data_IF_591096245269
#
_entry.id   IF_591096245269
#
_cell.length_a   1.000
_cell.length_b   1.000
_cell.length_c   1.000
_cell.angle_alpha   90.00
_cell.angle_beta   90.00
_cell.angle_gamma   90.00
#
_symmetry.space_group_name_H-M   'P 1'
#
loop_
_entity.id
_entity.type
_entity.pdbx_description
1 polymer ?
#
# COMPACT_ATOMS: atom_id res chain seq x y z
N UNK A 1 -1.52 -19.26 -15.50
CA UNK A 1 -2.86 -18.67 -14.62
C UNK A 1 -3.25 -19.39 -13.82
N UNK A 2 -3.71 -20.59 -13.89
CA UNK A 2 -4.36 -21.82 -13.06
C UNK A 2 -3.63 -21.62 -11.83
N UNK A 3 -1.91 -21.90 -11.72
CA UNK A 3 -1.55 -21.72 -10.63
C UNK A 3 -1.01 -21.00 -9.53
N UNK A 4 -1.16 -19.66 -10.65
CA UNK A 4 -1.05 -18.68 -9.64
C UNK A 4 -2.41 -18.22 -9.17
N UNK A 5 -3.31 -18.24 -9.38
CA UNK A 5 -4.60 -18.48 -8.99
C UNK A 5 -5.53 -19.12 -7.69
N UNK A 6 -4.30 -20.91 -7.99
CA UNK A 6 -4.44 -21.88 -7.10
C UNK A 6 -4.28 -20.56 -5.25
N UNK A 7 -2.43 -20.47 -5.82
CA UNK A 7 -2.06 -19.88 -4.51
C UNK A 7 -2.49 -18.61 -4.03
N UNK A 8 -2.88 -18.00 -4.89
CA UNK A 8 -3.51 -16.70 -4.16
C UNK A 8 -5.20 -17.04 -3.26
N UNK A 9 -5.94 -18.44 -3.68
CA UNK A 9 -6.70 -18.57 -3.26
C UNK A 9 -6.55 -19.78 -1.60
N UNK A 10 -5.25 -19.93 -1.57
CA UNK A 10 -4.96 -20.75 -0.43
C UNK A 10 -4.37 -19.57 0.10
N UNK A 11 -3.51 -18.35 0.14
CA UNK A 11 -3.14 -17.36 0.49
C UNK A 11 -4.51 -16.33 1.27
N UNK A 12 -5.66 -16.43 0.28
CA UNK A 12 -7.13 -15.99 1.14
C UNK A 12 -7.78 -16.48 2.08
N UNK A 13 -7.54 -17.98 2.24
CA UNK A 13 -8.43 -18.94 2.95
C UNK A 13 -7.53 -18.90 4.09
N UNK A 14 -6.13 -18.84 3.92
CA UNK A 14 -5.48 -18.38 5.15
C UNK A 14 -5.32 -17.64 5.88
N UNK A 15 -5.58 -16.26 5.33
CA UNK A 15 -6.16 -15.02 5.82
C UNK A 15 -7.58 -14.38 6.25
N UNK A 16 -8.51 -15.82 5.73
CA UNK A 16 -10.04 -15.74 5.93
C UNK A 16 -9.56 -16.23 7.42
N UNK A 17 -9.14 -17.41 7.87
CA UNK A 17 -8.98 -17.68 8.92
C UNK A 17 -8.34 -17.09 10.03
N UNK A 18 -7.37 -16.63 9.94
CA UNK A 18 -6.27 -15.60 11.11
C UNK A 18 -7.62 -14.51 11.05
N UNK A 19 -8.08 -13.93 9.90
CA UNK A 19 -9.39 -12.86 10.12
C UNK A 19 -10.59 -13.23 10.91
N UNK A 20 -10.60 -14.43 11.27
CA UNK A 20 -12.04 -14.95 12.22
C UNK A 20 -11.32 -15.11 13.34
N UNK A 21 -9.88 -15.59 13.60
CA UNK A 21 -9.22 -16.05 15.09
C UNK A 21 -8.72 -14.71 15.64
N UNK A 22 -8.07 -13.81 14.72
CA UNK A 22 -7.56 -12.55 15.48
C UNK A 22 -8.79 -11.64 16.17
N UNK A 23 -8.71 -11.23 17.37
CA UNK A 23 -9.47 -10.38 18.03
C UNK A 23 -9.48 -9.10 17.39
N UNK A 24 -10.27 -7.70 17.28
CA UNK A 24 -9.75 -6.55 17.20
C UNK A 24 -8.73 -6.20 18.15
N UNK A 25 -8.35 -5.71 17.01
CA UNK A 25 -6.99 -4.42 17.18
C UNK A 25 -7.83 -2.62 17.35
N UNK A 26 -6.92 -1.90 18.39
CA UNK A 26 -7.29 -0.98 18.67
C UNK A 26 -7.18 0.20 17.77
N UNK A 27 -6.65 0.09 16.31
CA UNK A 27 -6.53 0.63 15.12
C UNK A 27 -7.44 0.33 14.84
N UNK A 28 -8.10 -0.92 14.60
CA UNK A 28 -9.74 -1.08 13.46
C UNK A 28 -10.63 -0.19 14.32
N UNK A 29 -10.52 -0.25 15.71
CA UNK A 29 -11.68 0.75 16.18
C UNK A 29 -11.37 2.22 16.14
N UNK A 30 -10.17 2.53 15.89
CA UNK A 30 -9.95 4.32 15.45
C UNK A 30 -10.47 4.20 13.83
N UNK A 31 -9.76 3.34 13.15
CA UNK A 31 -9.86 3.63 11.54
C UNK A 31 -11.71 3.10 12.01
N UNK A 32 -12.63 2.79 12.21
CA UNK A 32 -13.33 2.09 12.31
C UNK A 32 -14.46 4.01 12.39
N UNK A 33 -14.37 4.95 13.40
CA UNK A 33 -14.33 6.18 13.85
C UNK A 33 -14.38 6.86 12.14
N UNK A 34 -12.82 6.68 11.25
CA UNK A 34 -13.16 7.30 10.03
C UNK A 34 -14.20 6.86 9.13
N UNK A 35 -14.49 5.79 9.10
CA UNK A 35 -15.72 4.83 8.33
C UNK A 35 -16.81 5.85 8.72
N UNK A 36 -17.23 5.87 10.07
CA UNK A 36 -18.34 6.53 10.34
C UNK A 36 -18.66 7.78 9.97
N UNK A 37 -16.99 8.94 10.11
CA UNK A 37 -17.27 10.10 9.78
C UNK A 37 -16.05 10.37 8.63
N UNK A 38 -16.80 10.35 7.06
CA UNK A 38 -15.82 10.34 6.09
C UNK A 38 -15.49 11.71 6.00
N UNK A 39 -13.89 12.08 5.44
CA UNK A 39 -13.80 13.26 5.66
C UNK A 39 -12.78 13.33 4.32
N UNK A 40 -12.29 14.01 3.19
CA UNK A 40 -11.33 13.84 1.95
C UNK A 40 -10.05 13.71 2.85
N UNK A 41 -9.37 13.96 4.37
CA UNK A 41 -8.40 13.57 4.89
C UNK A 41 -9.08 13.54 6.65
N UNK A 42 -7.84 13.01 6.70
CA UNK A 42 -7.95 13.08 8.68
C UNK A 42 -6.70 13.59 8.96
N UNK A 43 -6.21 13.57 10.28
CA UNK A 43 -5.46 13.85 11.19
C UNK A 43 -4.28 13.14 10.62
N UNK A 44 -3.91 12.23 10.59
CA UNK A 44 -2.92 11.03 10.82
C UNK A 44 -2.57 10.34 9.43
N UNK A 45 -4.09 10.37 8.81
CA UNK A 45 -3.74 9.70 7.74
C UNK A 45 -4.88 10.12 6.49
N UNK A 46 -4.44 9.91 4.99
CA UNK A 46 -5.54 10.32 4.46
C UNK A 46 -6.63 9.40 3.96
N UNK A 47 -7.52 9.35 3.54
CA UNK A 47 -9.36 9.14 3.10
C UNK A 47 -8.83 7.74 2.68
N UNK A 48 -8.51 7.04 2.55
CA UNK A 48 -8.47 5.68 1.68
C UNK A 48 -8.79 4.64 3.22
N UNK A 49 -8.34 5.15 3.73
CA UNK A 49 -8.58 3.75 5.40
C UNK A 49 -9.84 4.10 5.47
N UNK A 50 -10.27 5.48 5.52
CA UNK A 50 -11.76 6.04 5.71
C UNK A 50 -12.70 5.09 4.97
N UNK A 51 -12.88 5.33 4.11
CA UNK A 51 -13.30 4.25 2.75
C UNK A 51 -13.17 2.74 2.81
N UNK A 52 -12.08 2.33 3.23
CA UNK A 52 -11.92 0.88 3.32
C UNK A 52 -12.99 0.44 4.86
N UNK A 53 -12.70 1.32 6.18
CA UNK A 53 -13.65 1.30 6.77
C UNK A 53 -15.04 1.47 7.09
N UNK A 54 -15.79 2.11 6.16
CA UNK A 54 -17.16 2.14 5.25
C UNK A 54 -17.54 1.25 4.81
N UNK A 55 -16.92 0.68 3.73
CA UNK A 55 -17.29 -0.59 2.88
C UNK A 55 -17.09 -1.67 3.71
N UNK A 56 -16.33 -1.84 4.88
CA UNK A 56 -16.34 -2.56 5.81
C UNK A 56 -17.26 -2.96 6.90
N UNK A 57 -17.83 -1.91 7.60
CA UNK A 57 -18.99 -1.36 8.19
C UNK A 57 -20.40 -2.41 7.75
N UNK A 58 -20.38 -2.19 5.95
CA UNK A 58 -21.62 -2.77 5.42
C UNK A 58 -21.46 -3.90 5.09
N UNK A 59 -20.78 -5.11 5.78
CA UNK A 59 -20.52 -6.15 5.84
C UNK A 59 -21.01 -6.51 6.97
N UNK A 60 -21.77 -8.15 7.12
CA UNK A 60 -21.92 -8.23 8.80
C UNK A 60 -21.43 -9.00 9.66
N UNK A 61 -21.11 -8.95 10.76
CA UNK A 61 -20.20 -10.24 10.88
C UNK A 61 -18.89 -9.27 12.27
N UNK A 62 -19.55 -8.02 12.82
CA UNK A 62 -18.44 -7.73 13.57
C UNK A 62 -17.17 -7.10 12.67
N UNK A 63 -15.98 -7.49 13.65
CA UNK A 63 -14.86 -7.35 13.33
C UNK A 63 -14.47 -7.78 12.14
N UNK A 64 -15.25 -9.10 11.55
CA UNK A 64 -15.21 -9.89 10.50
C UNK A 64 -15.41 -8.69 9.03
N UNK A 65 -16.28 -8.76 9.09
CA UNK A 65 -17.05 -7.48 8.24
C UNK A 65 -15.61 -6.69 7.70
N UNK A 66 -15.35 -5.59 8.73
CA UNK A 66 -14.96 -5.00 8.96
C UNK A 66 -13.28 -5.16 8.31
N UNK A 67 -12.48 -6.30 8.24
CA UNK A 67 -11.77 -7.16 7.54
C UNK A 67 -11.56 -7.13 5.78
N UNK A 68 -13.13 -7.47 5.82
CA UNK A 68 -13.22 -7.93 3.68
C UNK A 68 -12.61 -6.61 3.25
N UNK A 69 -12.74 -5.80 3.42
CA UNK A 69 -11.91 -4.89 2.08
C UNK A 69 -10.21 -5.09 2.25
N UNK A 70 -9.53 -5.34 3.30
CA UNK A 70 -8.68 -5.80 3.61
C UNK A 70 -8.37 -7.20 2.97
N UNK A 71 -9.08 -7.89 3.22
CA UNK A 71 -8.75 -9.46 2.14
C UNK A 71 -8.94 -9.75 0.73
N UNK A 72 -9.62 -8.58 0.49
CA UNK A 72 -10.07 -8.59 -1.45
C UNK A 72 -8.99 -7.76 -1.80
N UNK A 73 -8.56 -6.92 -1.39
CA UNK A 73 -7.58 -5.84 -1.91
C UNK A 73 -5.62 -6.39 -1.85
N UNK A 74 -5.99 -7.41 -0.85
CA UNK A 74 -4.62 -7.55 -0.78
C UNK A 74 -4.29 -8.60 -1.56
N UNK A 75 -5.60 -9.42 -1.62
CA UNK A 75 -5.58 -10.95 -2.96
C UNK A 75 -5.59 -10.40 -4.09
N UNK A 76 -6.04 -8.86 -4.38
CA UNK A 76 -5.95 -8.46 -5.66
C UNK A 76 -4.18 -7.50 -6.01
N UNK A 77 -3.81 -7.03 -4.81
CA UNK A 77 -2.46 -6.62 -4.84
C UNK A 77 -1.42 -7.96 -5.04
N UNK A 78 -1.72 -8.78 -4.12
CA UNK A 78 -0.54 -10.06 -4.45
C UNK A 78 -0.51 -10.70 -6.29
N UNK A 79 -2.10 -10.54 -6.47
CA UNK A 79 -1.93 -11.05 -8.00
C UNK A 79 -1.88 -9.90 -9.21
N UNK A 80 -1.78 -8.69 -9.13
CA UNK A 80 -1.01 -7.18 -9.66
C UNK A 80 0.95 -8.11 -9.68
N UNK A 81 1.16 -8.26 -8.24
CA UNK A 81 2.60 -8.06 -8.24
C UNK A 81 3.01 -9.47 -9.07
N UNK A 82 1.69 -10.61 -8.78
CA UNK A 82 2.42 -12.20 -9.52
C UNK A 82 2.51 -11.74 -10.82
N UNK A 83 1.43 -10.89 -11.76
CA UNK A 83 1.20 -10.99 -13.35
C UNK A 83 2.25 -9.91 -13.59
N UNK A 84 2.80 -9.08 -13.10
CA UNK A 84 4.03 -8.02 -13.07
C UNK A 84 5.37 -8.54 -12.99
N UNK A 85 5.50 -9.68 -12.51
CA UNK A 85 6.59 -10.64 -12.05
C UNK A 85 6.81 -11.94 -13.41
N UNK A 86 5.84 -12.25 -13.49
CA UNK A 86 5.31 -13.05 -14.91
C UNK A 86 5.50 -12.23 -15.91
N UNK A 87 5.21 -11.02 -16.14
CA UNK A 87 5.64 -10.09 -17.29
C UNK A 87 6.92 -9.75 -17.43
N UNK A 88 7.88 -9.42 -16.21
CA UNK A 88 9.02 -8.79 -16.73
C UNK A 88 10.38 -9.39 -16.26
N UNK A 89 10.01 -10.84 -15.20
CA UNK A 89 10.88 -11.67 -14.85
C UNK A 89 10.89 -13.13 -15.66
N UNK A 90 11.74 -13.96 -15.03
CA UNK A 90 11.96 -15.59 -15.76
C UNK A 90 10.19 -16.46 -15.52
N UNK A 91 10.14 -17.31 -15.97
CA UNK A 91 9.26 -18.43 -16.37
C UNK A 91 8.86 -19.13 -15.04
N UNK A 92 8.23 -18.88 -14.37
CA UNK A 92 7.46 -18.94 -12.17
C UNK A 92 7.83 -18.47 -11.71
N UNK A 93 8.13 -17.05 -11.97
CA UNK A 93 8.44 -15.88 -10.71
C UNK A 93 7.14 -15.11 -10.49
N UNK A 94 5.80 -15.28 -11.42
CA UNK A 94 4.43 -15.05 -10.86
C UNK A 94 4.37 -16.04 -9.72
N UNK A 95 4.25 -17.42 -9.95
CA UNK A 95 3.90 -18.16 -8.95
C UNK A 95 4.57 -17.82 -7.51
N UNK A 96 6.22 -17.98 -7.75
CA UNK A 96 7.02 -17.37 -6.27
C UNK A 96 6.42 -16.34 -5.74
N UNK A 97 6.07 -15.18 -6.27
CA UNK A 97 5.74 -13.88 -6.08
C UNK A 97 4.14 -14.55 -5.36
N UNK A 98 3.15 -15.09 -5.78
CA UNK A 98 2.11 -15.26 -5.44
C UNK A 98 2.07 -15.88 -4.22
N UNK A 99 3.33 -16.99 -3.72
CA UNK A 99 3.43 -17.75 -2.52
C UNK A 99 3.69 -16.82 -1.68
N UNK A 100 5.09 -15.67 -1.87
CA UNK A 100 5.66 -15.14 -1.11
C UNK A 100 4.84 -14.11 -0.60
N UNK A 101 4.16 -13.52 -1.30
CA UNK A 101 2.96 -12.58 -0.97
C UNK A 101 1.95 -12.95 0.32
N UNK A 102 1.83 -14.26 -0.28
CA UNK A 102 0.52 -15.16 0.50
C UNK A 102 1.02 -15.73 1.77
N UNK A 103 2.23 -15.81 2.25
CA UNK A 103 2.93 -16.33 3.30
C UNK A 103 3.80 -15.30 4.02
N UNK A 104 4.18 -14.11 3.33
CA UNK A 104 4.89 -13.15 4.14
C UNK A 104 4.13 -12.33 5.60
N UNK A 105 4.32 -12.67 7.02
CA UNK A 105 3.99 -12.56 8.14
C UNK A 105 3.82 -11.31 8.28
N UNK A 106 4.20 -10.32 7.91
CA UNK A 106 3.73 -8.98 8.42
C UNK A 106 2.77 -8.70 7.38
N UNK A 107 3.14 -8.76 6.06
CA UNK A 107 2.09 -8.53 4.97
C UNK A 107 1.22 -9.08 5.02
N UNK A 108 0.89 -10.08 5.46
CA UNK A 108 -0.19 -11.08 5.61
C UNK A 108 -1.34 -10.78 6.86
N UNK A 109 -0.64 -9.99 7.77
CA UNK A 109 -1.53 -9.82 9.05
C UNK A 109 -2.33 -8.02 8.82
N UNK A 110 -1.19 -7.75 8.60
CA UNK A 110 -0.55 -5.67 8.30
C UNK A 110 -1.46 -5.46 7.06
N UNK A 111 -1.09 -6.00 6.45
CA UNK A 111 -1.80 -5.76 4.59
C UNK A 111 -2.78 -6.25 4.39
N UNK A 112 -3.09 -7.46 4.61
CA UNK A 112 -4.00 -8.70 4.41
C UNK A 112 -4.80 -9.06 5.34
N UNK A 113 -5.31 -8.82 6.43
CA UNK A 113 -5.95 -9.08 7.38
C UNK A 113 -6.42 -7.67 8.17
N UNK A 114 -6.05 -7.04 8.29
CA UNK A 114 -6.26 -5.86 9.97
C UNK A 114 -6.89 -4.44 9.00
N UNK A 115 -7.69 -4.07 8.99
CA UNK A 115 -8.44 -2.58 8.73
C UNK A 115 -7.27 -1.77 8.86
N UNK A 116 -6.63 -1.53 8.42
CA UNK A 116 -5.21 -0.64 8.33
C UNK A 116 -5.16 -0.06 7.32
N UNK A 117 -4.39 1.17 7.14
CA UNK A 117 -4.15 2.24 5.68
C UNK A 117 -3.09 1.39 4.71
N UNK A 118 -2.31 -0.06 5.38
CA UNK A 118 -1.65 -0.52 4.40
C UNK A 118 -2.11 -1.47 3.51
N UNK A 119 -3.60 -1.91 3.59
CA UNK A 119 -4.33 -2.42 2.94
C UNK A 119 -4.64 -1.19 1.40
N UNK A 120 -5.06 -0.81 1.61
CA UNK A 120 -5.12 0.33 0.50
C UNK A 120 -3.60 0.59 -0.25
N UNK A 121 -2.50 0.99 0.64
CA UNK A 121 -1.35 1.24 0.14
C UNK A 121 -0.93 0.29 -0.59
N UNK A 122 -0.61 -1.19 -0.34
CA UNK A 122 -0.48 -1.82 -1.28
C UNK A 122 -1.07 -2.73 -2.03
N UNK A 123 -2.88 -2.00 -2.35
CA UNK A 123 -3.14 -2.34 -3.76
C UNK A 123 -2.99 -1.36 -4.48
N UNK A 124 -2.60 -0.66 -3.87
CA UNK A 124 -2.07 1.09 -4.82
C UNK A 124 -0.80 0.77 -5.69
N UNK A 125 -0.34 0.52 -4.80
CA UNK A 125 1.51 0.64 -5.46
C UNK A 125 1.73 -0.75 -6.00
N UNK A 126 0.78 -1.74 -5.34
CA UNK A 126 0.68 -3.11 -6.31
C UNK A 126 0.35 -2.54 -8.28
N UNK A 127 -0.78 -2.34 -7.80
CA UNK A 127 -1.35 -1.33 -9.33
C UNK A 127 -0.33 -0.85 -10.21
N UNK A 128 0.69 0.36 -9.20
CA UNK A 128 1.55 0.78 -10.10
C UNK A 128 2.34 0.11 -10.88
N UNK A 129 3.06 -0.76 -10.31
CA UNK A 129 4.16 -1.82 -10.64
C UNK A 129 4.04 -2.90 -11.59
N UNK A 130 2.33 -3.13 -11.37
CA UNK A 130 1.23 -4.08 -12.38
C UNK A 130 1.26 -3.02 -13.72
N UNK A 131 1.12 -2.04 -13.40
CA UNK A 131 0.84 -0.68 -14.86
C UNK A 131 1.98 -0.10 -15.32
N UNK A 132 3.35 0.31 -14.70
CA UNK A 132 4.40 -0.09 -15.30
C UNK A 132 4.95 -1.52 -16.26
N UNK A 133 4.82 -2.68 -15.53
CA UNK A 133 5.36 -3.67 -16.02
C UNK A 133 4.63 -3.91 -17.33
N UNK A 134 3.54 -3.83 -17.32
CA UNK A 134 2.61 -3.70 -18.77
C UNK A 134 2.67 -2.60 -19.56
N UNK A 135 3.29 -1.70 -18.73
CA UNK A 135 3.42 -0.37 -20.15
C UNK A 135 2.23 0.56 -20.21
N UNK A 136 1.46 0.87 -19.39
CA UNK A 136 0.21 1.16 -19.30
C UNK A 136 0.28 2.83 -19.37
N UNK A 137 -0.76 3.29 -20.06
CA UNK A 137 -0.47 4.80 -20.45
C UNK A 137 -0.11 5.60 -19.23
N UNK A 138 0.40 6.78 -19.64
CA UNK A 138 0.89 7.63 -18.32
C UNK A 138 -0.46 8.34 -17.43
N UNK A 139 -1.38 8.81 -18.21
CA UNK A 139 -2.42 8.67 -17.86
C UNK A 139 -3.06 7.99 -16.68
N UNK A 140 -3.26 6.90 -17.16
CA UNK A 140 -3.61 6.02 -16.37
C UNK A 140 -2.94 5.68 -15.23
N UNK A 141 -1.04 6.03 -14.94
CA UNK A 141 -0.22 5.53 -14.32
C UNK A 141 -0.26 7.17 -13.29
N UNK A 142 -0.80 7.78 -13.85
CA UNK A 142 -0.72 9.41 -13.04
C UNK A 142 -2.35 8.98 -11.77
N UNK A 143 -3.58 8.55 -12.68
CA UNK A 143 -4.25 8.47 -11.71
C UNK A 143 -4.02 7.18 -10.20
N UNK A 144 -3.43 6.21 -10.95
CA UNK A 144 -2.70 5.10 -10.16
C UNK A 144 -1.74 5.88 -9.05
N UNK A 145 -1.26 6.79 -8.95
CA UNK A 145 -0.37 7.50 -8.17
C UNK A 145 -1.01 8.17 -6.91
N UNK A 146 -2.10 9.14 -7.97
CA UNK A 146 -2.76 9.50 -6.75
C UNK A 146 -3.65 8.70 -6.06
N UNK A 147 -4.36 7.52 -6.38
CA UNK A 147 -5.06 7.05 -5.51
C UNK A 147 -3.83 6.36 -4.31
N UNK A 148 -2.52 6.10 -4.47
CA UNK A 148 -1.48 5.47 -3.82
C UNK A 148 -1.18 6.55 -2.78
N UNK A 149 -1.31 8.76 -3.02
CA UNK A 149 -1.37 9.01 -2.59
C UNK A 149 -2.24 9.08 -1.98
N UNK A 150 -3.36 8.71 -1.45
CA UNK A 150 -4.74 9.00 -0.80
C UNK A 150 -4.96 8.20 -0.11
N UNK A 151 -3.78 6.52 -0.43
CA UNK A 151 -4.04 5.42 0.95
C UNK A 151 -2.83 5.73 2.04
N UNK A 152 -1.37 6.18 1.83
CA UNK A 152 -0.85 6.65 3.02
C UNK A 152 0.22 7.43 2.98
N UNK A 153 0.69 8.26 3.93
CA UNK A 153 1.22 9.11 3.63
C UNK A 153 3.08 8.97 3.58
N UNK A 154 3.15 7.60 3.50
CA UNK A 154 4.42 6.64 2.96
C UNK A 154 4.63 6.59 1.84
N UNK A 155 3.55 6.86 1.08
CA UNK A 155 3.37 7.32 0.05
C UNK A 155 3.99 8.37 -1.33
N UNK A 156 4.36 9.35 -0.46
CA UNK A 156 5.13 10.44 -0.60
C UNK A 156 6.78 10.06 -1.16
N UNK A 157 7.28 9.50 0.09
CA UNK A 157 8.97 9.23 -0.41
C UNK A 157 8.56 7.94 -1.27
N UNK A 158 7.72 7.08 -1.51
CA UNK A 158 7.50 6.08 -2.84
C UNK A 158 7.56 7.19 -4.10
N UNK A 159 6.82 7.49 -4.05
CA UNK A 159 6.98 8.61 -5.35
C UNK A 159 8.12 9.65 -5.37
N UNK A 160 8.95 10.12 -4.79
CA UNK A 160 10.26 10.58 -4.92
C UNK A 160 11.20 9.65 -5.45
N UNK A 161 11.11 8.51 -4.85
CA UNK A 161 11.90 6.95 -5.36
C UNK A 161 11.09 6.88 -6.85
N UNK A 162 9.84 6.55 -7.47
CA UNK A 162 9.74 6.74 -8.69
C UNK A 162 9.98 7.30 -9.85
N UNK A 163 10.36 8.50 -9.02
CA UNK A 163 10.79 9.81 -9.53
C UNK A 163 12.06 10.05 -10.23
N UNK A 164 13.17 9.65 -9.06
CA UNK A 164 14.55 9.57 -8.88
C UNK A 164 14.37 8.45 -10.07
N UNK A 165 13.91 7.28 -10.09
CA UNK A 165 14.02 6.04 -11.37
C UNK A 165 13.87 6.86 -12.45
N UNK A 166 12.65 7.54 -12.66
CA UNK A 166 12.28 7.89 -14.13
C UNK A 166 13.24 8.39 -14.85
N UNK A 167 13.58 9.52 -13.37
CA UNK A 167 14.96 10.69 -13.75
C UNK A 167 16.42 10.04 -14.31
N UNK A 168 16.67 9.06 -13.80
CA UNK A 168 17.82 8.40 -13.95
C UNK A 168 17.70 7.22 -15.54
N UNK A 169 16.78 6.88 -15.68
CA UNK A 169 16.58 6.58 -17.28
C UNK A 169 16.02 7.02 -18.57
N UNK A 170 16.99 7.41 -19.03
CA UNK A 170 16.79 8.26 -20.55
C UNK A 170 15.22 8.43 -21.08
N UNK A 171 14.91 6.78 -21.53
CA UNK A 171 13.96 6.65 -22.08
C UNK A 171 12.93 6.86 -21.05
N UNK A 172 12.47 6.99 -19.82
CA UNK A 172 11.54 7.53 -19.12
C UNK A 172 11.63 8.89 -18.84
N UNK A 173 12.86 9.17 -18.43
CA UNK A 173 12.83 10.75 -18.60
C UNK A 173 12.42 11.63 -19.54
N UNK A 174 12.79 11.07 -21.01
CA UNK A 174 12.22 11.73 -21.98
C UNK A 174 10.54 11.47 -22.12
N UNK A 175 9.96 10.17 -21.61
CA UNK A 175 8.53 10.64 -21.55
C UNK A 175 8.23 11.55 -20.41
N UNK A 176 8.61 11.88 -19.37
CA UNK A 176 8.42 12.60 -18.06
C UNK A 176 8.40 13.93 -18.75
N UNK A 177 9.13 14.40 -19.45
CA UNK A 177 8.90 15.91 -20.14
C UNK A 177 8.06 15.50 -21.32
N UNK A 178 7.40 14.94 -21.61
CA UNK A 178 6.57 15.17 -22.53
C UNK A 178 5.02 15.02 -22.40
N UNK A 179 3.88 14.93 -23.25
CA UNK A 179 2.49 15.38 -23.16
C UNK A 179 2.07 13.73 -21.93
N UNK A 180 2.96 13.05 -21.85
CA UNK A 180 2.71 11.64 -21.16
C UNK A 180 2.85 11.90 -19.67
N UNK A 181 4.11 12.86 -19.74
CA UNK A 181 4.72 13.35 -18.41
C UNK A 181 3.11 14.71 -17.92
N UNK A 182 3.08 15.74 -18.72
CA UNK A 182 1.90 16.11 -17.90
C UNK A 182 0.18 15.39 -17.82
N UNK A 183 0.20 14.34 -18.33
CA UNK A 183 -1.00 13.73 -18.67
C UNK A 183 -0.90 12.73 -17.24
N UNK A 184 0.29 12.18 -16.71
CA UNK A 184 0.75 11.21 -15.89
C UNK A 184 0.34 12.68 -14.29
N UNK A 185 1.19 13.58 -14.46
CA UNK A 185 1.07 14.85 -13.20
C UNK A 185 -0.62 15.36 -13.04
N UNK A 186 -1.29 15.35 -14.55
CA UNK A 186 -2.70 15.98 -14.16
C UNK A 186 -3.56 15.05 -13.66
N UNK A 187 -3.49 13.49 -13.97
CA UNK A 187 -4.10 12.82 -13.02
C UNK A 187 -3.57 12.46 -11.59
N UNK A 188 -2.41 12.24 -11.43
CA UNK A 188 -2.24 12.48 -9.80
C UNK A 188 -2.14 13.77 -9.15
N UNK A 189 -2.56 14.91 -9.82
CA UNK A 189 -3.05 16.00 -8.88
C UNK A 189 -4.19 16.00 -9.09
N UNK A 190 -5.61 15.70 -9.39
CA UNK A 190 -6.74 15.70 -9.69
C UNK A 190 -7.07 14.12 -9.01
N UNK A 191 -7.09 12.97 -8.46
CA UNK A 191 -7.12 12.54 -7.99
C UNK A 191 -6.20 12.29 -6.46
N UNK A 192 -5.42 13.10 -6.27
CA UNK A 192 -4.59 13.41 -4.80
C UNK A 192 -5.20 15.08 -4.24
N UNK A 193 -5.78 15.75 -5.00
CA UNK A 193 -6.60 16.82 -5.07
C UNK A 193 -7.57 17.22 -3.50
N UNK A 194 -8.10 15.99 -3.39
CA UNK A 194 -9.10 15.96 -1.40
C UNK A 194 -7.83 16.27 -0.71
N UNK A 195 -6.58 15.36 -0.73
CA UNK A 195 -5.95 15.44 0.39
C UNK A 195 -5.11 16.59 0.74
N UNK A 196 -4.53 17.62 -0.84
CA UNK A 196 -3.39 18.49 -1.01
C UNK A 196 -5.40 19.60 -0.08
N UNK A 197 -6.35 19.68 -0.63
CA UNK A 197 -7.52 21.35 -0.12
C UNK A 197 -7.52 20.76 1.04
N UNK A 198 -7.67 19.29 1.70
CA UNK A 198 -8.14 19.68 3.07
C UNK A 198 -7.21 19.80 3.74
N UNK A 199 -5.89 19.76 3.55
CA UNK A 199 -4.73 19.66 4.74
C UNK A 199 -4.49 21.43 4.17
N UNK A 200 -4.64 21.96 3.29
CA UNK A 200 -4.89 23.57 2.98
C UNK A 200 -5.15 24.31 4.18
N UNK A 201 -7.25 23.51 4.05
CA UNK A 201 -7.98 24.44 4.74
C UNK A 201 -7.71 24.21 6.51
N UNK A 202 -7.27 22.94 6.84
CA UNK A 202 -7.07 22.43 8.32
C UNK A 202 -5.42 22.79 8.79
N UNK A 203 -4.45 23.48 7.86
CA UNK A 203 -3.36 24.54 8.83
C UNK A 203 -2.25 23.19 8.49
N UNK A 204 -2.24 22.67 7.26
CA UNK A 204 -1.20 21.46 7.02
C UNK A 204 -1.21 20.21 8.50
N UNK A 205 -2.08 20.11 9.46
CA UNK A 205 -2.05 19.48 10.55
C UNK A 205 -1.42 17.83 10.45
N UNK A 206 -2.14 17.53 9.38
CA UNK A 206 -1.64 16.19 9.08
C UNK A 206 0.30 16.27 8.92
N UNK A 207 0.89 16.89 8.36
CA UNK A 207 2.36 17.04 7.78
C UNK A 207 2.86 17.35 9.22
N UNK A 208 2.65 18.36 10.14
CA UNK A 208 2.85 18.73 11.52
C UNK A 208 2.95 17.65 12.19
N UNK A 209 1.98 16.77 12.20
CA UNK A 209 2.12 15.43 12.99
C UNK A 209 2.98 14.45 12.68
N UNK A 210 2.98 14.11 11.61
CA UNK A 210 4.31 13.41 11.53
C UNK A 210 5.65 14.16 11.01
N UNK A 211 5.95 15.14 10.91
CA UNK A 211 7.30 15.64 11.60
C UNK A 211 7.54 15.84 13.24
N UNK A 212 6.67 16.34 13.72
CA UNK A 212 6.88 16.21 14.83
C UNK A 212 7.29 14.77 15.64
N UNK A 213 6.73 13.86 15.04
CA UNK A 213 6.95 12.49 15.30
C UNK A 213 8.69 11.80 14.83
N UNK A 214 9.03 12.64 14.16
CA UNK A 214 10.63 12.01 13.56
C UNK A 214 10.97 13.37 14.44
N UNK A 215 10.80 14.36 15.51
CA UNK A 215 11.69 15.14 16.22
C UNK A 215 11.88 14.66 17.67
N UNK A 216 11.18 13.57 17.36
CA UNK A 216 10.88 13.59 19.70
C UNK A 216 12.41 12.37 20.21
N UNK A 217 12.84 12.37 19.07
CA UNK A 217 14.37 11.22 19.37
C UNK A 217 15.52 11.99 20.05
N UNK A 218 15.76 12.42 21.08
CA UNK A 218 16.59 12.74 21.91
C UNK A 218 18.40 12.12 21.42
N UNK A 219 18.77 12.33 20.91
CA UNK A 219 20.50 12.37 20.41
C UNK A 219 20.31 10.64 19.29
N UNK A 220 21.51 10.55 19.16
CA UNK A 220 21.54 9.30 18.40
C UNK A 220 21.68 8.30 19.27
N UNK A 221 21.23 7.29 19.33
CA UNK A 221 20.54 5.80 19.58
C UNK A 221 21.48 4.80 18.52
N UNK A 222 22.43 4.57 19.43
CA UNK A 222 22.98 3.00 19.00
C UNK A 222 22.78 1.86 18.64
N UNK A 223 21.94 1.74 19.28
CA UNK A 223 20.63 0.40 18.95
C UNK A 223 19.58 0.29 18.20
N UNK A 224 19.97 1.32 18.06
CA UNK A 224 18.43 1.73 16.67
C UNK A 224 18.64 1.20 15.54
N UNK A 225 19.75 1.09 14.44
CA UNK A 225 20.13 0.82 13.55
C UNK A 225 19.96 -0.78 13.17
N UNK A 226 21.06 -1.35 14.36
CA UNK A 226 20.72 -2.76 14.24
C UNK A 226 19.28 -3.61 14.83
N UNK A 227 18.44 -2.87 15.89
CA UNK A 227 17.27 -3.09 16.21
C UNK A 227 16.27 -3.04 14.92
N UNK A 228 16.78 -2.20 14.19
CA UNK A 228 15.89 -1.57 12.98
C UNK A 228 16.26 -3.37 12.09
N UNK A 229 17.31 -3.10 11.52
CA UNK A 229 17.51 -4.51 10.62
C UNK A 229 17.21 -5.72 11.10
N UNK A 230 16.93 -5.82 12.69
CA UNK A 230 16.85 -7.11 13.27
C UNK A 230 15.25 -7.47 12.66
N UNK A 231 14.47 -6.66 13.21
CA UNK A 231 13.35 -6.01 12.92
C UNK A 231 12.86 -6.32 11.23
N UNK A 232 13.64 -5.91 10.62
CA UNK A 232 13.47 -5.94 8.84
C UNK A 232 13.66 -7.60 8.44
N UNK A 233 14.50 -8.00 9.29
CA UNK A 233 15.10 -9.66 9.13
C UNK A 233 13.92 -10.85 9.47
N UNK A 234 13.20 -10.22 10.46
CA UNK A 234 12.60 -10.94 11.09
C UNK A 234 10.97 -10.69 10.57
N UNK A 235 11.04 -8.98 9.89
CA UNK A 235 9.63 -9.07 9.16
C UNK A 235 9.80 -9.83 8.22
N UNK A 236 10.59 -9.45 6.87
CA UNK A 236 10.96 -10.64 6.01
C UNK A 236 10.60 -12.19 6.67
N UNK A 237 10.54 -12.84 5.41
CA UNK A 237 10.56 -14.37 5.97
C UNK A 237 12.17 -14.58 5.96
N UNK A 238 12.63 -15.24 7.28
CA UNK A 238 14.09 -15.52 7.65
C UNK A 238 14.84 -15.99 6.55
N UNK A 239 14.14 -17.48 5.70
CA UNK A 239 14.60 -17.75 4.35
C UNK A 239 14.71 -16.95 3.41
N UNK A 240 13.71 -15.66 2.95
CA UNK A 240 14.10 -14.98 2.10
C UNK A 240 15.11 -13.90 2.49
N UNK A 241 15.73 -13.55 3.71
CA UNK A 241 16.55 -12.52 3.97
C UNK A 241 17.95 -13.24 4.15
N UNK A 242 18.03 -14.85 4.43
CA UNK A 242 19.02 -15.58 4.04
C UNK A 242 19.28 -15.85 2.42
N UNK A 243 18.50 -15.44 1.62
CA UNK A 243 18.68 -15.09 0.23
C UNK A 243 18.99 -14.43 -0.74
N UNK A 244 19.18 -12.81 0.31
CA UNK A 244 19.47 -11.67 -0.37
C UNK A 244 21.24 -11.43 0.21
#
# INVERSE_FOLDING_TARGET
MKTIAKYLLLGLGLRIVIALLLPPGYDEAYYLFYGHHLAASYYDHPIMVGIWAWLGWQFPGDSFGLRIPSLISYTIASGLLALAARKRLTPGSGVWTAILTGLSPLLLVVGGVMLLPDAPLLLSLSAVVWALAVGLNWGWLGLLLGFLTLSKYQALPLLLCLLCWALSQSQTRRRLFSWEGVQAFGGWLVVSSPLWLWNLQNGWISFLFHSARTQGAEGFNFSGPPLFLLTQILALFPTIALLL
#
